data_IF_912797343725
#
_entry.id   IF_912797343725
#
_cell.length_a   1.000
_cell.length_b   1.000
_cell.length_c   1.000
_cell.angle_alpha   90.00
_cell.angle_beta   90.00
_cell.angle_gamma   90.00
#
_symmetry.space_group_name_H-M   'P 1'
#
loop_
_entity.id
_entity.type
_entity.pdbx_description
1 polymer ?
#
# COMPACT_ATOMS: atom_id res chain seq x y z
N UNK A 1 0.28 -25.00 -13.76
CA UNK A 1 0.21 -23.79 -12.64
C UNK A 1 0.22 -22.78 -13.10
N UNK A 2 -1.08 -22.30 -13.06
CA UNK A 2 -1.54 -20.77 -13.46
C UNK A 2 -0.97 -19.91 -12.18
N UNK A 3 0.38 -19.29 -12.58
CA UNK A 3 0.56 -18.79 -10.67
C UNK A 3 0.21 -17.25 -11.51
N UNK A 4 0.20 -16.12 -10.34
CA UNK A 4 0.36 -14.69 -10.33
C UNK A 4 2.20 -14.34 -11.28
N UNK A 5 1.95 -13.34 -12.23
CA UNK A 5 2.54 -12.55 -12.46
C UNK A 5 3.12 -11.48 -12.25
N UNK A 6 4.23 -10.80 -11.24
CA UNK A 6 4.18 -9.52 -10.72
C UNK A 6 4.44 -8.52 -12.81
N UNK A 7 3.47 -7.98 -12.63
CA UNK A 7 3.17 -7.00 -13.91
C UNK A 7 3.83 -5.09 -13.58
N UNK A 8 3.45 -4.41 -12.62
CA UNK A 8 4.18 -3.57 -12.17
C UNK A 8 4.01 -3.62 -10.92
N UNK A 9 4.84 -2.31 -10.41
CA UNK A 9 5.28 -1.66 -9.40
C UNK A 9 5.36 -0.58 -8.97
N UNK A 10 4.39 -0.08 -8.04
CA UNK A 10 4.42 1.46 -7.80
C UNK A 10 4.67 2.04 -6.18
N UNK A 11 5.59 2.65 -6.68
CA UNK A 11 6.15 3.44 -5.00
C UNK A 11 6.04 4.74 -4.97
N UNK A 12 5.72 4.79 -3.58
CA UNK A 12 5.07 6.24 -3.09
C UNK A 12 5.26 6.50 -1.70
N UNK A 13 6.17 7.57 -1.18
CA UNK A 13 6.48 7.99 0.23
C UNK A 13 5.54 8.90 0.66
N UNK A 14 4.76 8.90 1.92
CA UNK A 14 3.74 10.01 2.25
C UNK A 14 4.48 10.35 3.54
N UNK A 15 4.29 11.64 3.46
CA UNK A 15 4.75 12.47 4.94
C UNK A 15 3.26 13.74 5.09
N UNK A 16 2.90 13.20 5.77
CA UNK A 16 1.48 14.65 6.25
C UNK A 16 1.28 14.58 7.44
N UNK A 17 -0.14 15.61 7.61
CA UNK A 17 -0.30 15.51 8.73
C UNK A 17 -2.24 15.54 8.61
N UNK A 18 -2.87 15.42 9.93
CA UNK A 18 -3.99 15.66 10.10
C UNK A 18 -4.67 15.93 11.29
N UNK A 19 -5.71 16.66 11.35
CA UNK A 19 -6.26 17.32 13.11
C UNK A 19 -7.49 16.55 13.09
N UNK A 20 -7.88 15.47 13.77
CA UNK A 20 -8.96 14.58 14.41
C UNK A 20 -10.02 15.86 14.78
N UNK A 21 -11.23 15.47 14.76
CA UNK A 21 -12.03 16.34 15.30
C UNK A 21 -12.67 16.25 16.78
N UNK A 22 -11.73 14.72 17.48
CA UNK A 22 -11.68 14.10 18.81
C UNK A 22 -10.65 13.34 19.41
N UNK A 23 -10.24 13.40 20.09
CA UNK A 23 -9.08 12.34 20.37
C UNK A 23 -7.79 12.46 21.06
N UNK A 24 -7.18 11.57 21.60
CA UNK A 24 -5.86 11.60 22.34
C UNK A 24 -4.56 12.50 22.18
N UNK A 25 -4.60 12.83 20.76
CA UNK A 25 -3.78 13.64 20.50
C UNK A 25 -4.08 14.44 19.30
N UNK A 26 -4.33 16.08 19.22
CA UNK A 26 -4.55 17.33 18.39
C UNK A 26 -3.91 16.39 16.66
N UNK A 27 -2.79 16.29 16.70
CA UNK A 27 -1.78 16.22 15.03
C UNK A 27 -1.67 14.59 15.01
N UNK A 28 -2.02 13.88 13.94
CA UNK A 28 -1.46 12.63 13.61
C UNK A 28 -0.86 12.70 12.04
N UNK A 29 0.16 12.71 12.52
CA UNK A 29 1.40 12.01 11.25
C UNK A 29 1.13 10.57 10.65
N UNK A 30 0.79 10.98 9.21
CA UNK A 30 1.10 10.04 8.74
C UNK A 30 1.85 10.63 7.68
N UNK A 31 2.97 8.91 8.32
CA UNK A 31 4.78 8.90 7.29
C UNK A 31 4.90 7.52 7.52
N UNK A 32 4.73 6.97 5.96
CA UNK A 32 5.20 6.08 5.52
C UNK A 32 5.66 5.83 3.94
N UNK A 33 6.48 4.54 3.66
CA UNK A 33 6.59 4.19 2.50
C UNK A 33 5.98 3.15 1.56
N UNK A 34 4.74 3.56 0.81
CA UNK A 34 4.25 2.64 0.20
C UNK A 34 4.49 2.01 -0.90
N UNK A 35 4.29 0.50 -1.49
CA UNK A 35 4.51 0.01 -2.92
C UNK A 35 3.47 -0.79 -2.95
N UNK A 36 2.79 -0.33 -4.39
CA UNK A 36 1.47 -0.92 -4.40
C UNK A 36 2.01 -2.30 -5.59
N UNK A 37 1.77 -3.51 -5.55
CA UNK A 37 1.89 -4.84 -6.47
C UNK A 37 1.27 -4.88 -7.11
N UNK A 38 0.95 -4.99 -8.98
CA UNK A 38 0.14 -5.40 -9.52
C UNK A 38 0.52 -6.86 -10.09
N UNK A 39 -0.16 -7.61 -10.14
CA UNK A 39 -0.20 -8.91 -10.15
C UNK A 39 -1.40 -9.13 -11.57
N UNK A 40 -0.63 -10.14 -11.97
CA UNK A 40 -1.82 -10.54 -13.36
C UNK A 40 -1.83 -12.12 -13.39
N UNK A 41 -3.11 -12.80 -13.71
CA UNK A 41 -2.85 -14.66 -14.09
C UNK A 41 -2.24 -15.13 -15.08
N UNK A 42 -1.86 -15.56 -15.12
CA UNK A 42 -0.99 -15.82 -16.88
C UNK A 42 -1.86 -16.64 -17.76
N UNK A 43 -2.58 -17.34 -16.75
CA UNK A 43 -3.61 -17.81 -17.96
C UNK A 43 -5.31 -17.41 -18.07
N UNK A 44 -5.54 -15.97 -17.58
CA UNK A 44 -6.51 -15.10 -17.65
C UNK A 44 -6.13 -13.61 -17.59
N UNK A 45 -6.05 -12.60 -18.17
CA UNK A 45 -5.19 -11.53 -18.10
C UNK A 45 -6.41 -10.92 -17.81
N UNK A 46 -7.69 -11.24 -17.22
CA UNK A 46 -8.48 -10.77 -17.11
C UNK A 46 -9.00 -10.55 -15.46
N UNK A 47 -7.80 -11.54 -15.13
CA UNK A 47 -7.44 -11.34 -13.55
C UNK A 47 -6.52 -10.81 -12.86
N UNK A 48 -6.39 -9.40 -11.99
CA UNK A 48 -5.71 -8.61 -12.01
C UNK A 48 -5.79 -8.92 -10.30
N UNK A 49 -4.66 -8.86 -9.08
CA UNK A 49 -4.86 -8.53 -8.20
C UNK A 49 -3.73 -7.17 -7.46
N UNK A 50 -4.28 -6.62 -6.84
CA UNK A 50 -3.01 -5.58 -6.14
C UNK A 50 -3.03 -5.58 -4.59
N UNK A 51 -1.49 -6.02 -4.85
CA UNK A 51 -1.21 -5.76 -3.30
C UNK A 51 -0.68 -4.99 -2.83
N UNK A 52 -1.05 -3.58 -1.73
CA UNK A 52 -1.03 -2.76 -1.47
C UNK A 52 -0.07 -3.11 0.46
N UNK A 53 1.16 -2.31 0.13
CA UNK A 53 1.92 -2.78 1.38
C UNK A 53 2.82 -1.41 1.83
N UNK A 54 2.12 -0.98 2.98
CA UNK A 54 2.68 0.32 3.50
C UNK A 54 3.06 -0.10 5.03
N UNK A 55 4.77 1.12 5.17
CA UNK A 55 5.80 0.36 5.80
C UNK A 55 6.27 1.94 6.95
N UNK A 56 5.39 2.00 7.99
CA UNK A 56 5.51 2.71 8.65
C UNK A 56 6.73 2.74 9.88
N UNK A 57 7.54 3.95 10.56
CA UNK A 57 9.07 3.52 10.81
C UNK A 57 8.51 2.39 12.48
N UNK A 58 7.00 2.20 12.86
CA UNK A 58 7.07 1.47 13.91
C UNK A 58 6.11 0.30 13.39
N UNK A 59 5.81 0.00 12.28
CA UNK A 59 5.78 -1.28 11.81
C UNK A 59 4.63 -1.55 9.98
N UNK A 60 4.52 -2.45 10.39
CA UNK A 60 4.14 -3.24 8.68
C UNK A 60 2.64 -3.28 8.19
N UNK A 61 2.05 -2.92 7.06
CA UNK A 61 0.88 -3.51 7.08
C UNK A 61 0.40 -4.09 5.11
N UNK A 62 -0.34 -4.76 5.21
CA UNK A 62 -0.16 -5.45 3.63
C UNK A 62 -1.76 -5.97 3.53
#
# INVERSE_FOLDING_TARGET
MDGLVLKETKNKSIDTSWIPPYGERKIIKEKYNEIVLTFEQKASSNYIMDLQIRLYNEGLTI
#
